data_IF_564759421657
#
_entry.id   IF_564759421657
#
_cell.length_a   1.000
_cell.length_b   1.000
_cell.length_c   1.000
_cell.angle_alpha   90.00
_cell.angle_beta   90.00
_cell.angle_gamma   90.00
#
_symmetry.space_group_name_H-M   'P 1'
#
loop_
_entity.id
_entity.type
_entity.pdbx_description
1 polymer ?
#
# COMPACT_ATOMS: atom_id res chain seq x y z
N UNK A 1 -4.81 24.24 0.56
CA UNK A 1 -4.62 23.51 -1.04
C UNK A 1 -3.37 22.67 -1.37
N UNK A 2 -3.99 21.41 -1.93
CA UNK A 2 -3.25 20.62 -2.85
C UNK A 2 -3.54 20.82 -3.98
N UNK A 3 -2.58 20.43 -5.06
CA UNK A 3 -2.87 20.64 -6.70
C UNK A 3 -2.29 19.14 -6.70
N UNK A 4 -2.99 18.16 -7.85
CA UNK A 4 -2.40 16.93 -8.18
C UNK A 4 -1.25 16.95 -9.36
N UNK A 5 -0.75 18.47 -9.34
CA UNK A 5 -0.17 18.60 -10.55
C UNK A 5 1.68 19.22 -10.03
N UNK A 6 1.47 19.71 -8.70
CA UNK A 6 2.36 19.84 -7.94
C UNK A 6 1.84 19.88 -6.17
N UNK A 7 1.87 18.54 -6.20
CA UNK A 7 2.12 18.27 -4.72
C UNK A 7 3.16 18.37 -4.23
N UNK A 8 3.64 18.07 -2.92
CA UNK A 8 4.68 17.85 -1.77
C UNK A 8 5.01 15.91 -1.83
N UNK A 9 5.78 16.00 -2.54
CA UNK A 9 6.21 14.26 -2.92
C UNK A 9 7.12 14.44 -1.82
N UNK A 10 7.75 12.54 -1.18
CA UNK A 10 8.13 11.62 -0.45
C UNK A 10 9.07 10.78 -1.32
N UNK A 11 10.36 10.68 -1.59
CA UNK A 11 10.77 9.63 -1.87
C UNK A 11 10.70 8.96 -1.02
N UNK A 12 10.44 7.44 -2.17
CA UNK A 12 10.75 6.28 -0.90
C UNK A 12 11.13 4.82 -1.41
N UNK A 13 11.41 4.19 -0.68
CA UNK A 13 12.15 2.66 -0.99
C UNK A 13 13.41 2.26 -1.21
N UNK A 14 13.66 1.23 -1.85
CA UNK A 14 14.63 0.76 -1.92
C UNK A 14 14.81 0.71 -3.50
N UNK A 15 16.12 -0.43 -4.04
CA UNK A 15 16.17 -0.39 -5.18
C UNK A 15 15.12 -1.60 -5.63
N UNK A 16 14.08 -1.51 -6.87
CA UNK A 16 13.45 -1.91 -7.01
C UNK A 16 11.97 -1.64 -6.91
N UNK A 17 11.70 -0.61 -5.85
CA UNK A 17 11.00 -0.15 -5.19
C UNK A 17 10.62 1.31 -5.37
N UNK A 18 11.49 1.71 -5.93
CA UNK A 18 11.85 3.57 -5.66
C UNK A 18 11.03 4.13 -6.26
N UNK A 19 10.27 4.57 -5.46
CA UNK A 19 8.98 5.06 -5.99
C UNK A 19 8.81 7.24 -5.15
N UNK A 20 7.85 8.12 -5.89
CA UNK A 20 7.68 9.22 -5.09
C UNK A 20 5.99 8.98 -4.97
N UNK A 21 5.54 8.95 -3.54
CA UNK A 21 4.19 9.44 -2.95
C UNK A 21 4.23 10.72 -2.45
N UNK A 22 2.84 10.88 -2.71
CA UNK A 22 2.44 12.48 -1.86
C UNK A 22 1.29 12.38 -1.14
N UNK A 23 1.17 12.33 -0.19
CA UNK A 23 -0.20 12.06 0.31
C UNK A 23 -1.40 13.11 0.22
N UNK A 24 -2.34 13.20 -1.05
CA UNK A 24 -2.91 14.83 -1.51
C UNK A 24 -3.89 14.65 -0.18
N UNK A 25 -4.87 13.41 0.35
CA UNK A 25 -5.90 13.83 0.68
C UNK A 25 -5.46 14.26 1.93
N UNK A 26 -4.39 14.40 2.72
CA UNK A 26 -3.96 15.24 3.95
C UNK A 26 -3.66 16.51 3.80
N UNK A 27 -2.81 16.47 2.65
CA UNK A 27 -2.48 18.06 2.41
C UNK A 27 -3.45 18.84 2.08
N UNK A 28 -4.54 18.03 1.71
CA UNK A 28 -6.07 19.31 1.72
C UNK A 28 -6.95 19.20 2.89
N UNK A 29 -6.07 18.34 4.31
CA UNK A 29 -6.65 18.42 5.37
C UNK A 29 -7.97 17.36 5.30
N UNK A 30 -8.10 16.12 4.35
CA UNK A 30 -8.91 15.07 5.30
C UNK A 30 -8.23 14.18 5.86
N UNK A 31 -9.16 13.65 7.28
CA UNK A 31 -8.93 13.17 8.00
C UNK A 31 -9.16 11.36 8.26
N UNK A 32 -10.33 11.29 7.25
CA UNK A 32 -11.10 10.06 7.40
C UNK A 32 -10.63 8.78 6.29
N UNK A 33 -10.35 9.48 5.23
CA UNK A 33 -10.12 8.97 4.06
C UNK A 33 -8.27 8.97 3.40
N UNK A 34 -8.30 7.76 2.75
CA UNK A 34 -6.26 7.80 2.60
C UNK A 34 -6.83 8.56 0.84
N UNK A 35 -5.87 9.29 0.16
CA UNK A 35 -5.80 9.47 -0.81
C UNK A 35 -4.22 9.87 -1.35
N UNK A 36 -3.28 8.76 -2.16
CA UNK A 36 -1.99 9.09 -2.18
C UNK A 36 -1.99 9.29 -3.68
N UNK A 37 -1.26 10.21 -4.52
CA UNK A 37 -0.39 10.17 -5.81
C UNK A 37 0.62 9.49 -5.62
N UNK A 38 0.76 8.57 -6.52
CA UNK A 38 2.10 7.85 -6.54
C UNK A 38 3.15 8.11 -8.07
N UNK A 39 4.32 8.24 -7.96
CA UNK A 39 4.72 7.94 -9.33
C UNK A 39 5.43 7.07 -9.25
N UNK A 40 5.82 6.51 -9.95
CA UNK A 40 6.29 4.84 -10.00
C UNK A 40 7.45 5.29 -11.21
N UNK A 41 9.01 5.21 -11.57
CA UNK A 41 9.82 5.28 -12.26
C UNK A 41 10.02 3.46 -13.41
N UNK A 42 10.15 3.57 -14.45
CA UNK A 42 10.58 2.49 -14.97
C UNK A 42 11.24 1.28 -14.48
N UNK A 43 10.59 0.13 -14.38
CA UNK A 43 11.47 -0.93 -13.79
C UNK A 43 11.29 -1.38 -12.27
N UNK A 44 10.39 0.07 -11.65
CA UNK A 44 10.45 -0.08 -10.39
C UNK A 44 8.87 -0.64 -9.88
N UNK A 45 8.28 -1.79 -8.74
CA UNK A 45 7.06 -1.94 -7.88
C UNK A 45 7.11 -1.02 -7.51
N UNK A 46 5.63 -0.46 -7.14
CA UNK A 46 5.38 0.13 -6.35
C UNK A 46 5.32 -0.24 -4.78
N UNK A 47 5.19 -0.93 -4.44
CA UNK A 47 5.05 -1.91 -3.12
C UNK A 47 5.58 -3.36 -3.26
N UNK A 48 5.77 -3.93 -2.03
CA UNK A 48 5.95 -5.42 -2.46
C UNK A 48 3.89 -5.66 -2.36
N UNK A 49 3.85 -7.19 -3.07
CA UNK A 49 2.75 -7.80 -2.90
C UNK A 49 2.12 -7.88 -1.43
N UNK A 50 0.80 -7.63 -1.41
CA UNK A 50 0.20 -7.22 -0.09
C UNK A 50 -1.32 -7.07 -0.23
N UNK A 51 -2.00 -7.28 1.04
CA UNK A 51 -3.20 -7.24 1.41
C UNK A 51 -3.68 -7.20 2.81
N UNK A 52 -4.74 -5.89 2.83
CA UNK A 52 -5.25 -4.93 3.85
C UNK A 52 -6.27 -5.90 4.73
N UNK A 53 -6.35 -5.83 6.05
CA UNK A 53 -7.10 -6.67 6.60
C UNK A 53 -8.45 -5.66 7.11
N UNK A 54 -8.23 -4.53 7.18
CA UNK A 54 -9.41 -3.11 7.78
C UNK A 54 -9.58 -2.49 6.36
N UNK A 55 -8.65 -1.92 6.00
CA UNK A 55 -8.33 -0.78 5.07
C UNK A 55 -9.35 -1.76 3.11
N UNK A 56 -10.22 -1.01 3.21
CA UNK A 56 -10.22 -1.24 1.54
C UNK A 56 -9.73 -0.16 0.36
N UNK A 57 -8.97 -1.04 -0.62
CA UNK A 57 -8.29 0.40 -1.83
C UNK A 57 -8.49 0.32 -3.11
N UNK A 58 -9.04 1.29 -3.21
CA UNK A 58 -8.95 1.56 -5.31
C UNK A 58 -8.16 2.22 -5.48
N UNK A 59 -7.26 1.38 -6.81
CA UNK A 59 -6.59 2.73 -7.75
C UNK A 59 -7.23 2.51 -8.97
N UNK A 60 -7.01 3.86 -9.16
CA UNK A 60 -7.16 4.66 -10.49
C UNK A 60 -5.79 4.69 -11.45
N UNK A 61 -5.35 4.17 -12.03
CA UNK A 61 -4.88 4.90 -12.81
C UNK A 61 -4.64 5.73 -13.91
N UNK A 62 -3.01 6.48 -13.80
CA UNK A 62 -3.26 7.75 -14.12
C UNK A 62 -2.42 8.06 -15.63
N UNK A 63 -1.66 6.96 -16.14
CA UNK A 63 -1.13 6.92 -17.11
C UNK A 63 -0.50 5.61 -17.46
N UNK A 64 -0.45 5.33 -18.41
CA UNK A 64 -0.06 3.87 -19.24
C UNK A 64 1.19 3.69 -18.62
N UNK A 65 1.34 2.15 -19.11
CA UNK A 65 2.95 1.01 -18.64
C UNK A 65 2.89 0.54 -17.03
N UNK A 66 1.76 0.85 -16.27
CA UNK A 66 1.44 -0.23 -15.18
C UNK A 66 1.01 -1.31 -15.78
N UNK A 67 1.43 -2.36 -14.57
CA UNK A 67 0.88 -3.84 -14.57
C UNK A 67 0.37 -3.97 -13.21
N UNK A 68 -0.61 -4.76 -12.95
CA UNK A 68 -1.21 -5.14 -12.16
C UNK A 68 -0.66 -6.94 -11.68
N UNK A 69 -0.42 -7.01 -10.58
CA UNK A 69 -0.54 -8.37 -9.94
C UNK A 69 -1.59 -8.41 -9.14
N UNK A 70 -2.75 -9.15 -9.63
CA UNK A 70 -3.74 -9.80 -8.28
C UNK A 70 -4.06 -10.25 -7.64
N UNK A 71 -5.03 -10.72 -6.33
CA UNK A 71 -4.77 -12.31 -5.86
C UNK A 71 -4.92 -13.32 -6.89
N UNK A 72 -4.72 -13.49 -7.57
CA UNK A 72 -4.68 -14.82 -8.41
C UNK A 72 -3.14 -15.20 -9.07
N UNK A 73 -2.59 -14.40 -8.43
CA UNK A 73 -0.63 -14.05 -8.82
C UNK A 73 -0.68 -13.80 -10.07
N UNK A 74 -1.28 -13.73 -11.38
CA UNK A 74 -1.01 -13.47 -12.37
C UNK A 74 -0.45 -12.14 -12.75
N UNK A 75 0.31 -11.58 -13.50
CA UNK A 75 0.13 -10.04 -13.92
C UNK A 75 -0.61 -9.33 -15.03
N UNK A 76 -1.04 -8.94 -15.16
CA UNK A 76 -1.80 -8.23 -16.28
C UNK A 76 -1.51 -6.64 -16.72
N UNK A 77 -1.40 -6.02 -17.44
CA UNK A 77 -1.22 -4.59 -18.04
C UNK A 77 -2.50 -4.02 -17.21
N UNK A 78 -2.17 -2.42 -16.54
CA UNK A 78 -3.57 -2.04 -16.48
C UNK A 78 -3.15 -0.54 -16.61
N UNK A 79 -4.18 -0.43 -18.06
CA UNK A 79 -4.27 0.98 -18.75
C UNK A 79 -4.44 2.14 -18.10
N UNK A 80 -4.17 3.44 -18.67
CA UNK A 80 -4.87 4.39 -18.33
C UNK A 80 -6.40 4.79 -17.97
N UNK A 81 -6.32 5.10 -17.12
CA UNK A 81 -8.17 5.28 -17.05
C UNK A 81 -8.44 4.08 -16.62
N UNK A 82 -8.02 2.94 -16.43
CA UNK A 82 -8.64 1.75 -15.37
C UNK A 82 -9.06 2.33 -14.05
N UNK A 83 -9.67 1.80 -13.27
CA UNK A 83 -10.60 2.02 -11.88
C UNK A 83 -10.50 0.62 -11.37
N UNK A 84 -9.73 -0.17 -10.52
CA UNK A 84 -9.96 -1.20 -9.50
C UNK A 84 -10.04 -0.99 -7.87
N UNK A 85 -10.50 -2.20 -7.28
CA UNK A 85 -11.10 -2.11 -6.40
C UNK A 85 -10.05 -3.06 -5.43
N UNK A 86 -9.89 -3.03 -4.62
CA UNK A 86 -8.81 -4.11 -3.97
C UNK A 86 -9.77 -3.97 -2.30
N UNK A 87 -10.62 -5.23 -2.26
CA UNK A 87 -10.89 -5.72 -0.96
C UNK A 87 -10.74 -5.73 0.24
N UNK A 88 -10.77 -6.27 1.42
CA UNK A 88 -9.98 -6.28 2.40
C UNK A 88 -9.77 -7.84 2.53
N UNK A 89 -8.91 -8.42 3.02
CA UNK A 89 -8.23 -9.62 2.87
C UNK A 89 -8.00 -10.20 1.52
N UNK A 90 -7.58 -11.50 1.96
CA UNK A 90 -6.03 -12.02 0.52
C UNK A 90 -6.74 -11.84 -0.82
N UNK A 91 -8.23 -11.63 -0.90
CA UNK A 91 -9.21 -11.43 -2.49
C UNK A 91 -8.79 -10.41 -2.83
N UNK A 92 -8.30 -9.16 -1.78
CA UNK A 92 -8.02 -7.96 -2.48
C UNK A 92 -6.17 -7.81 -2.61
N UNK A 93 -5.43 -9.02 -2.55
CA UNK A 93 -4.21 -9.03 -2.57
C UNK A 93 -3.75 -8.57 -4.13
N UNK A 94 -2.73 -7.46 -3.87
CA UNK A 94 -2.50 -6.62 -4.75
C UNK A 94 -0.63 -6.29 -4.83
N UNK A 95 -0.25 -5.97 -6.32
CA UNK A 95 0.49 -5.47 -6.57
C UNK A 95 1.19 -4.67 -7.58
N UNK A 96 1.55 -3.14 -7.76
CA UNK A 96 1.48 -2.34 -9.35
C UNK A 96 3.65 -2.37 -8.95
N UNK A 97 3.31 -2.58 -10.77
CA UNK A 97 4.84 -2.17 -11.29
C UNK A 97 5.07 -1.43 -13.00
N UNK A 98 5.78 -1.03 -12.72
CA UNK A 98 5.73 -0.47 -14.33
C UNK A 98 6.92 -0.66 -14.88
N UNK A 99 6.23 -1.49 -16.28
CA UNK A 99 6.63 -2.08 -17.33
C UNK A 99 6.95 -1.23 -18.39
N UNK A 100 6.44 0.36 -18.16
CA UNK A 100 6.94 0.96 -19.28
C UNK A 100 7.56 1.42 -19.46
N UNK A 101 8.27 2.70 -20.35
CA UNK A 101 9.44 3.26 -20.63
C UNK A 101 10.07 4.47 -19.82
N UNK A 102 8.72 5.16 -19.00
CA UNK A 102 8.35 6.73 -18.77
C UNK A 102 7.93 6.45 -17.35
N UNK A 103 8.41 7.25 -16.65
CA UNK A 103 7.20 7.48 -15.72
C UNK A 103 5.92 7.44 -14.95
N UNK A 104 5.15 6.74 -14.51
CA UNK A 104 3.86 6.12 -14.60
C UNK A 104 3.35 6.96 -13.40
N UNK A 105 1.89 7.20 -13.21
CA UNK A 105 1.00 7.83 -11.69
C UNK A 105 -0.10 6.69 -11.64
N UNK A 106 -0.46 6.94 -10.33
CA UNK A 106 -1.37 6.30 -10.29
C UNK A 106 -2.29 7.08 -9.03
N UNK A 107 -3.63 6.91 -8.63
CA UNK A 107 -4.10 7.09 -7.10
C UNK A 107 -4.43 5.98 -6.48
N UNK A 108 -3.77 6.19 -5.38
CA UNK A 108 -4.54 5.00 -4.11
C UNK A 108 -5.55 5.70 -3.56
N UNK A 109 -6.33 5.06 -3.23
CA UNK A 109 -7.54 5.73 -2.80
C UNK A 109 -7.67 4.45 -1.22
N UNK A 110 -7.40 4.72 0.15
CA UNK A 110 -8.08 3.63 1.39
C UNK A 110 -9.87 4.52 2.21
N UNK A 111 -9.78 3.33 2.52
CA UNK A 111 -11.24 3.57 3.29
C UNK A 111 -10.72 4.14 4.40
N UNK A 112 -8.94 4.35 4.71
CA UNK A 112 -8.75 4.64 5.87
C UNK A 112 -7.75 6.18 5.61
N UNK A 113 -7.20 6.73 6.89
CA UNK A 113 -6.33 7.85 6.68
C UNK A 113 -4.91 6.79 6.27
N UNK A 114 -4.01 7.81 5.67
CA UNK A 114 -3.15 6.73 5.00
C UNK A 114 -1.84 6.68 6.11
N UNK A 115 -2.59 7.30 7.44
CA UNK A 115 -1.73 6.58 8.56
C UNK A 115 -2.40 6.06 9.66
N UNK A 116 -3.87 5.99 9.21
CA UNK A 116 -4.24 5.05 10.01
C UNK A 116 -4.30 3.59 10.51
N UNK A 117 -5.19 3.37 10.87
CA UNK A 117 -4.96 1.51 11.83
C UNK A 117 -5.79 0.96 10.85
N UNK A 118 -4.52 0.03 10.56
CA UNK A 118 -4.42 -1.12 9.47
C UNK A 118 -3.70 -2.44 9.97
N UNK A 119 -3.63 -3.18 9.10
CA UNK A 119 -3.18 -4.48 9.58
C UNK A 119 -2.85 -5.22 8.01
N UNK A 120 -1.69 -5.26 7.26
CA UNK A 120 -1.27 -5.57 6.20
C UNK A 120 -0.32 -6.77 5.90
N UNK A 121 -0.86 -7.71 5.19
CA UNK A 121 -0.06 -9.17 5.12
C UNK A 121 0.68 -9.16 3.84
N UNK A 122 1.86 -9.26 4.29
CA UNK A 122 2.91 -9.63 2.66
C UNK A 122 3.13 -11.21 2.69
N UNK A 123 2.61 -11.78 1.51
CA UNK A 123 2.49 -13.14 1.85
C UNK A 123 3.96 -13.30 0.95
N UNK A 124 4.53 -12.61 0.01
CA UNK A 124 5.76 -12.97 -0.79
C UNK A 124 7.47 -13.18 0.33
N UNK A 125 6.86 -12.20 1.30
CA UNK A 125 8.08 -11.63 2.48
C UNK A 125 7.48 -12.52 3.88
N UNK A 126 6.77 -13.28 4.00
CA UNK A 126 6.14 -13.82 4.97
C UNK A 126 5.87 -12.62 6.35
N UNK A 127 5.56 -11.65 5.94
CA UNK A 127 5.42 -10.46 6.79
C UNK A 127 4.46 -9.75 7.37
N UNK A 128 4.17 -9.53 8.65
CA UNK A 128 2.39 -9.07 9.17
C UNK A 128 2.94 -7.16 9.39
N UNK A 129 2.31 -6.31 8.86
CA UNK A 129 2.94 -4.92 9.31
C UNK A 129 1.29 -4.61 10.10
N UNK A 130 1.60 -3.98 11.51
CA UNK A 130 0.38 -3.42 12.08
C UNK A 130 1.19 -2.13 11.75
N UNK A 131 0.23 -0.67 11.57
CA UNK A 131 -0.12 -0.13 11.62
C UNK A 131 -1.09 0.99 12.50
N UNK A 132 -1.07 2.38 12.88
CA UNK A 132 -1.49 3.14 13.65
C UNK A 132 -1.10 4.27 14.31
N UNK A 133 -1.72 5.40 14.53
CA UNK A 133 -1.21 7.18 14.61
C UNK A 133 0.41 7.00 15.59
N UNK A 134 0.39 5.67 16.56
CA UNK A 134 1.33 5.37 17.63
C UNK A 134 2.54 4.23 17.19
N UNK A 135 1.85 3.25 15.82
CA UNK A 135 2.51 2.04 15.82
C UNK A 135 2.88 2.43 14.19
N UNK A 136 4.47 1.57 13.75
CA UNK A 136 4.86 1.34 13.07
C UNK A 136 5.64 0.28 12.41
N UNK A 137 4.99 -1.09 12.24
CA UNK A 137 5.77 -2.22 13.29
C UNK A 137 5.74 -3.43 11.97
N UNK A 138 6.71 -3.93 11.48
CA UNK A 138 6.71 -5.24 10.67
C UNK A 138 7.57 -6.01 11.23
N UNK A 139 6.43 -7.27 11.55
CA UNK A 139 7.23 -8.85 12.10
C UNK A 139 6.98 -9.86 11.28
N UNK A 140 7.99 -11.08 11.08
CA UNK A 140 7.83 -11.78 10.88
C UNK A 140 6.78 -13.11 11.35
N UNK A 141 5.62 -13.49 10.07
CA UNK A 141 4.58 -13.89 10.59
C UNK A 141 5.10 -15.74 11.45
N UNK A 142 6.41 -16.45 10.92
CA UNK A 142 6.94 -17.56 11.80
C UNK A 142 7.25 -17.12 12.61
N UNK A 143 7.13 -15.54 14.00
CA UNK A 143 7.67 -15.96 15.00
C UNK A 143 6.05 -15.11 15.71
N UNK A 144 5.34 -16.02 14.82
CA UNK A 144 3.72 -15.74 16.13
C UNK A 144 3.84 -16.81 17.39
N UNK A 145 3.58 -16.46 18.45
CA UNK A 145 3.60 -17.12 19.68
C UNK A 145 2.10 -17.23 20.07
N UNK A 146 2.43 -18.29 21.28
CA UNK A 146 0.58 -18.77 21.41
C UNK A 146 0.47 -17.47 22.50
N UNK A 147 -1.10 -17.19 22.88
CA UNK A 147 -1.46 -16.18 23.50
C UNK A 147 -1.03 -16.22 25.41
N UNK A 148 -0.41 -17.06 25.68
CA UNK A 148 -0.24 -17.32 26.80
C UNK A 148 1.55 -17.12 26.89
N UNK A 149 2.16 -17.63 26.10
CA UNK A 149 3.62 -17.43 26.25
C UNK A 149 4.05 -15.97 26.40
N UNK A 150 5.22 -16.08 27.78
CA UNK A 150 6.07 -15.41 28.28
C UNK A 150 4.57 -14.28 29.44
N UNK A 151 3.38 -14.96 29.63
CA UNK A 151 3.06 -14.05 30.45
C UNK A 151 3.21 -14.85 32.12
N UNK A 152 2.78 -13.97 32.93
CA UNK A 152 3.18 -14.33 34.13
C UNK A 152 1.94 -14.58 34.86
N UNK A 153 1.20 -15.35 36.08
CA UNK A 153 0.04 -14.58 36.41
C UNK A 153 0.80 -13.75 37.68
N UNK A 154 -0.42 -12.75 38.34
CA UNK A 154 0.08 -12.19 39.34
C UNK A 154 0.11 -12.69 40.61
N UNK A 155 0.85 -12.14 41.15
CA UNK A 155 1.34 -12.97 42.67
C UNK A 155 0.45 -12.47 43.64
N UNK A 156 0.06 -13.19 44.41
CA UNK A 156 -1.26 -12.61 45.66
C UNK A 156 -0.63 -11.86 46.86
#
# INVERSE_FOLDING_TARGET
>A
MTNLNEPDFEDRGVDGFRVRRARVAQQAGARKIGVSLWEVPPGEAAYPYHWHVIDEEVVVALDDGLSLRGAAGEWRPLPEGEVIAFPVGAEGGHQLWNRGESTARFLSISSGPSEGEDIVIYPDSGKIGVYSEDVYELYPRERAVDYWEGETPPSP
#
